data_IF_387805600470
#
_entry.id   IF_387805600470
#
_cell.length_a   1.000
_cell.length_b   1.000
_cell.length_c   1.000
_cell.angle_alpha   90.00
_cell.angle_beta   90.00
_cell.angle_gamma   90.00
#
_symmetry.space_group_name_H-M   'P 1'
#
loop_
_entity.id
_entity.type
_entity.pdbx_description
1 polymer ?
#
# COMPACT_ATOMS: atom_id res chain seq x y z
N UNK A 1 2.01 11.66 43.38
CA UNK A 1 3.29 11.91 42.71
C UNK A 1 3.94 10.40 42.92
N UNK A 2 3.64 9.14 43.43
CA UNK A 2 3.95 7.83 43.57
C UNK A 2 2.78 7.26 42.81
N UNK A 3 1.58 7.29 42.42
CA UNK A 3 0.75 6.64 41.68
C UNK A 3 1.28 6.57 39.76
N UNK A 4 1.38 7.51 39.30
CA UNK A 4 1.82 7.72 38.16
C UNK A 4 3.18 6.67 37.22
N UNK A 5 4.23 6.48 38.06
CA UNK A 5 5.40 5.73 38.56
C UNK A 5 5.27 4.63 37.98
N UNK A 6 4.00 3.99 39.30
CA UNK A 6 3.90 2.78 39.37
C UNK A 6 2.80 2.24 37.85
N UNK A 7 2.17 2.67 37.23
CA UNK A 7 1.21 2.77 36.97
C UNK A 7 2.34 2.91 35.10
N UNK A 8 3.23 4.02 35.07
CA UNK A 8 4.34 3.67 34.33
C UNK A 8 4.91 2.16 33.72
N UNK A 9 5.23 2.05 34.82
CA UNK A 9 6.35 0.82 35.08
C UNK A 9 5.65 -0.38 34.82
N UNK A 10 4.20 -0.75 35.37
CA UNK A 10 3.25 -1.61 35.08
C UNK A 10 3.02 -2.10 33.93
N UNK A 11 2.48 -0.82 32.85
CA UNK A 11 2.22 -0.84 31.33
C UNK A 11 3.75 -1.45 30.79
N UNK A 12 4.74 -0.67 31.18
CA UNK A 12 6.47 -1.55 30.47
C UNK A 12 6.64 -2.76 30.49
N UNK A 13 6.60 -3.10 31.45
CA UNK A 13 6.41 -4.75 32.02
C UNK A 13 5.35 -5.98 31.06
N UNK A 14 4.27 -4.77 31.03
CA UNK A 14 3.28 -5.80 30.53
C UNK A 14 3.53 -5.79 29.12
N UNK A 15 4.20 -4.52 28.62
CA UNK A 15 4.41 -4.93 27.09
C UNK A 15 5.34 -5.36 26.77
N UNK A 16 6.69 -5.06 27.51
CA UNK A 16 7.85 -6.42 27.14
C UNK A 16 7.36 -8.10 27.49
N UNK A 17 6.48 -8.28 28.73
CA UNK A 17 5.95 -9.47 28.53
C UNK A 17 4.93 -10.16 27.57
N UNK A 18 4.08 -8.97 26.80
CA UNK A 18 3.52 -9.71 25.76
C UNK A 18 4.49 -9.49 24.70
N UNK A 19 5.41 -9.17 24.26
CA UNK A 19 6.02 -9.30 23.26
C UNK A 19 7.05 -10.40 23.55
N UNK A 20 7.57 -10.48 24.63
CA UNK A 20 8.28 -11.83 24.73
C UNK A 20 7.28 -12.93 24.57
N UNK A 21 6.22 -12.71 25.38
CA UNK A 21 5.34 -14.37 25.02
C UNK A 21 4.90 -14.38 23.33
N UNK A 22 4.43 -13.43 22.73
CA UNK A 22 4.53 -13.37 21.35
C UNK A 22 5.53 -13.75 20.69
N UNK A 23 6.91 -13.23 20.93
CA UNK A 23 7.82 -13.52 20.36
C UNK A 23 8.43 -15.48 20.53
N UNK A 24 7.74 -15.49 21.83
CA UNK A 24 7.98 -17.25 22.30
C UNK A 24 7.53 -18.33 21.51
N UNK A 25 6.02 -17.82 21.42
CA UNK A 25 5.15 -18.37 20.95
C UNK A 25 5.42 -18.86 19.38
N UNK A 26 6.25 -17.23 18.68
CA UNK A 26 6.58 -17.48 17.13
C UNK A 26 7.62 -18.17 16.81
N UNK A 27 8.25 -18.21 18.03
CA UNK A 27 9.98 -19.45 18.04
C UNK A 27 9.62 -20.58 18.41
N UNK A 28 8.53 -20.97 18.67
CA UNK A 28 7.66 -23.06 19.52
C UNK A 28 7.17 -22.96 17.52
N UNK A 29 6.24 -22.24 17.04
CA UNK A 29 5.70 -22.29 16.23
C UNK A 29 6.59 -22.64 14.87
N UNK A 30 7.84 -22.17 14.79
CA UNK A 30 9.00 -21.92 13.93
C UNK A 30 9.68 -23.74 14.02
N UNK A 31 9.49 -23.69 15.24
CA UNK A 31 10.55 -24.89 15.10
C UNK A 31 9.80 -26.54 14.72
N UNK A 32 8.63 -26.40 14.71
CA UNK A 32 8.10 -28.20 14.38
C UNK A 32 7.29 -27.58 13.06
N UNK A 33 7.94 -26.63 12.13
CA UNK A 33 6.92 -26.66 10.84
C UNK A 33 7.89 -27.07 9.72
N UNK A 34 7.21 -28.62 9.56
CA UNK A 34 7.26 -29.23 8.19
C UNK A 34 7.24 -28.12 6.87
N UNK A 35 8.41 -28.06 6.15
CA UNK A 35 8.52 -26.92 5.09
C UNK A 35 7.10 -26.82 4.29
N UNK A 36 5.75 -26.57 4.90
CA UNK A 36 5.04 -25.81 4.67
C UNK A 36 5.29 -24.15 4.77
N UNK A 37 5.71 -24.01 3.33
CA UNK A 37 5.55 -22.49 3.07
C UNK A 37 4.57 -21.81 2.61
N UNK A 38 5.02 -20.31 4.07
CA UNK A 38 3.56 -19.84 4.40
C UNK A 38 3.35 -19.70 2.77
N UNK A 39 1.58 -19.70 2.76
CA UNK A 39 0.54 -19.14 1.84
C UNK A 39 0.77 -17.13 1.64
N UNK A 40 1.20 -17.32 0.00
CA UNK A 40 1.38 -15.73 -0.82
C UNK A 40 0.12 -15.29 -0.38
N UNK A 41 -1.08 -15.84 -0.24
CA UNK A 41 -2.39 -15.37 0.06
C UNK A 41 -2.36 -14.71 2.05
N UNK A 42 -1.43 -15.21 2.48
CA UNK A 42 -1.30 -14.78 4.25
C UNK A 42 0.25 -13.94 4.15
N UNK A 43 0.27 -13.19 2.75
CA UNK A 43 1.64 -12.28 3.11
C UNK A 43 1.50 -11.21 3.78
N UNK A 44 1.78 -10.39 4.77
CA UNK A 44 1.86 -9.04 5.57
C UNK A 44 1.30 -7.94 5.09
N UNK A 45 1.71 -8.04 3.80
CA UNK A 45 1.46 -6.91 2.42
C UNK A 45 -0.37 -6.16 2.92
N UNK A 46 -1.07 -7.94 2.93
CA UNK A 46 -2.43 -7.58 3.23
C UNK A 46 -3.07 -6.85 3.71
N UNK A 47 -2.47 -7.55 5.11
CA UNK A 47 -2.89 -6.90 6.54
C UNK A 47 -2.65 -5.53 6.87
N UNK A 48 -1.16 -5.23 6.57
CA UNK A 48 -0.38 -3.88 6.55
C UNK A 48 -1.46 -2.94 5.84
N UNK A 49 -1.54 -3.06 4.37
CA UNK A 49 -2.22 -2.03 3.37
C UNK A 49 -4.05 -2.25 4.07
N UNK A 50 -4.33 -2.96 4.54
CA UNK A 50 -6.04 -2.47 5.17
C UNK A 50 -5.87 -1.80 6.58
N UNK A 51 -4.76 -1.92 7.43
CA UNK A 51 -4.20 -0.94 8.64
C UNK A 51 -3.97 0.15 8.09
N UNK A 52 -3.26 0.47 6.82
CA UNK A 52 -2.90 1.51 6.24
C UNK A 52 -4.56 2.47 5.67
N UNK A 53 -4.93 1.76 5.11
CA UNK A 53 -6.66 2.46 5.03
C UNK A 53 -7.05 3.36 6.00
N UNK A 54 -6.75 2.50 7.29
CA UNK A 54 -7.89 2.55 8.34
C UNK A 54 -6.94 4.02 8.89
N UNK A 55 -5.52 4.04 8.98
CA UNK A 55 -4.49 4.76 9.67
C UNK A 55 -5.03 6.30 8.93
N UNK A 56 -4.80 6.23 7.35
CA UNK A 56 -5.19 7.25 6.53
C UNK A 56 -6.55 8.03 6.57
N UNK A 57 -7.56 6.79 6.97
CA UNK A 57 -8.92 7.91 7.12
C UNK A 57 -9.12 8.56 8.41
N UNK A 58 -8.08 8.22 9.43
CA UNK A 58 -8.33 8.85 10.88
C UNK A 58 -7.33 9.35 11.00
N UNK A 59 -5.92 9.64 10.57
CA UNK A 59 -4.60 10.57 10.98
C UNK A 59 -4.07 11.12 9.46
N UNK A 60 -4.41 11.23 8.75
CA UNK A 60 -3.63 11.81 7.99
C UNK A 60 -4.96 13.54 7.80
N UNK A 61 -3.94 14.27 8.22
CA UNK A 61 -4.27 15.37 8.36
C UNK A 61 -3.40 16.46 6.81
N UNK A 62 -4.48 17.62 6.88
CA UNK A 62 -3.68 18.69 5.36
C UNK A 62 -4.35 19.93 5.97
N UNK A 63 -3.92 21.03 6.07
CA UNK A 63 -4.63 22.46 6.54
C UNK A 63 -5.81 22.24 6.13
N UNK A 64 -6.37 22.06 4.75
CA UNK A 64 -7.61 22.48 3.78
C UNK A 64 -8.27 21.46 3.72
N UNK A 65 -9.15 21.24 4.08
CA UNK A 65 -10.38 20.14 4.35
C UNK A 65 -10.58 19.36 3.02
N UNK A 66 -11.54 19.87 2.09
CA UNK A 66 -11.44 19.58 0.85
C UNK A 66 -10.33 18.72 0.48
N UNK A 67 -9.03 19.28 0.50
CA UNK A 67 -8.01 18.69 -0.34
C UNK A 67 -7.66 17.46 0.75
N UNK A 68 -7.73 17.46 2.30
CA UNK A 68 -7.77 16.32 3.12
C UNK A 68 -9.01 14.87 2.54
N UNK A 69 -9.76 15.56 2.46
CA UNK A 69 -10.73 14.54 2.17
C UNK A 69 -10.93 14.03 0.45
N UNK A 70 -10.40 15.07 -0.69
CA UNK A 70 -9.58 14.25 -2.06
C UNK A 70 -8.71 13.38 -1.90
N UNK A 71 -7.59 13.70 -0.90
CA UNK A 71 -6.24 12.75 -0.83
C UNK A 71 -6.80 11.32 -0.30
N UNK A 72 -7.09 11.82 0.71
CA UNK A 72 -7.67 10.30 1.46
C UNK A 72 -8.02 9.53 0.70
N UNK A 73 -9.57 10.08 0.11
CA UNK A 73 -9.90 8.97 -1.02
C UNK A 73 -8.92 8.10 -2.19
N UNK A 74 -8.64 9.16 -2.89
CA UNK A 74 -6.90 8.66 -3.63
C UNK A 74 -6.18 7.75 -3.00
N UNK A 75 -5.85 7.79 -1.77
CA UNK A 75 -4.57 6.86 -1.15
C UNK A 75 -5.56 6.24 -0.91
N UNK A 76 -6.57 5.79 -0.36
CA UNK A 76 -7.89 4.76 0.23
C UNK A 76 -8.24 4.27 -1.59
N UNK A 77 -8.40 4.40 -2.77
CA UNK A 77 -8.85 3.92 -3.76
C UNK A 77 -7.37 3.09 -4.25
N UNK A 78 -6.16 3.80 -4.00
CA UNK A 78 -4.81 3.08 -4.51
C UNK A 78 -4.96 1.79 -3.39
N UNK A 79 -4.89 2.31 -2.07
CA UNK A 79 -4.72 0.86 -1.45
C UNK A 79 -5.80 -0.35 -1.53
N UNK A 80 -6.78 -0.09 -2.13
CA UNK A 80 -7.77 -1.01 -2.48
C UNK A 80 -7.74 -1.65 -3.93
N UNK A 81 -7.27 -0.71 -4.64
CA UNK A 81 -7.09 -1.17 -6.11
C UNK A 81 -5.53 -2.69 -6.09
N UNK A 82 -4.35 -1.94 -5.36
CA UNK A 82 -3.38 -3.14 -5.22
C UNK A 82 -3.86 -4.07 -4.38
N UNK A 83 -4.31 -4.10 -3.20
CA UNK A 83 -5.16 -4.58 -2.55
C UNK A 83 -5.88 -6.60 -3.62
N UNK A 84 -6.50 -5.97 -4.10
CA UNK A 84 -7.58 -6.54 -5.41
C UNK A 84 -6.64 -7.01 -6.26
N UNK A 85 -5.56 -6.63 -6.86
CA UNK A 85 -4.73 -7.19 -8.45
C UNK A 85 -4.10 -8.42 -6.93
N UNK A 86 -3.22 -7.32 -6.23
CA UNK A 86 -2.18 -8.40 -5.57
C UNK A 86 -2.29 -9.67 -4.83
N UNK A 87 -4.05 -9.49 -4.38
CA UNK A 87 -4.49 -10.82 -4.05
C UNK A 87 -4.68 -11.95 -4.91
N UNK A 88 -5.09 -11.35 -6.31
CA UNK A 88 -5.18 -12.17 -7.35
C UNK A 88 -4.12 -12.40 -8.10
N UNK A 89 -3.02 -11.44 -8.08
CA UNK A 89 -1.46 -11.92 -8.32
C UNK A 89 -1.14 -13.15 -7.15
N UNK A 90 -1.34 -13.65 -5.95
CA UNK A 90 -1.10 -13.67 -4.88
C UNK A 90 -1.71 -15.67 -4.89
N UNK A 91 -3.23 -15.58 -5.98
CA UNK A 91 -4.07 -16.76 -6.31
C UNK A 91 -3.02 -16.96 -6.98
N UNK A 92 -2.53 -16.73 -8.31
CA UNK A 92 -1.57 -17.18 -9.69
C UNK A 92 -0.54 -18.08 -9.38
N UNK A 93 -0.15 -17.30 -8.66
CA UNK A 93 1.59 -18.15 -7.63
C UNK A 93 0.90 -19.39 -6.81
N UNK A 94 -0.08 -19.04 -6.31
CA UNK A 94 -0.67 -20.55 -5.07
C UNK A 94 -0.71 -21.04 -5.86
N UNK A 95 -1.81 -21.48 -7.25
CA UNK A 95 -2.08 -22.38 -7.96
C UNK A 95 -0.89 -22.75 -9.03
N UNK A 96 0.40 -22.32 -8.99
CA UNK A 96 1.22 -22.78 -9.40
C UNK A 96 0.88 -22.37 -10.84
N UNK A 97 0.26 -21.28 -11.84
CA UNK A 97 0.11 -21.01 -13.03
C UNK A 97 1.57 -20.24 -13.75
N UNK A 98 2.08 -19.60 -12.51
CA UNK A 98 3.67 -19.21 -13.11
C UNK A 98 4.48 -19.90 -13.15
N UNK A 99 5.17 -20.60 -13.64
CA UNK A 99 6.49 -21.82 -13.90
C UNK A 99 7.53 -21.17 -14.11
N UNK A 100 8.09 -20.01 -14.11
CA UNK A 100 9.47 -19.46 -14.53
C UNK A 100 9.23 -18.20 -13.98
N UNK A 101 10.60 -17.45 -13.72
CA UNK A 101 11.17 -16.15 -13.76
C UNK A 101 10.20 -15.05 -14.61
N UNK A 102 10.33 -15.35 -16.13
CA UNK A 102 9.87 -14.67 -17.07
C UNK A 102 8.56 -14.57 -17.19
N UNK A 103 7.94 -15.27 -16.74
CA UNK A 103 6.02 -15.29 -17.03
C UNK A 103 6.15 -14.49 -15.47
N UNK A 104 6.85 -14.96 -14.51
CA UNK A 104 6.81 -13.66 -12.94
C UNK A 104 6.63 -12.28 -13.47
N UNK A 105 7.74 -12.12 -13.98
CA UNK A 105 8.30 -10.63 -14.20
C UNK A 105 6.70 -10.25 -15.41
N UNK A 106 6.77 -10.69 -16.36
CA UNK A 106 5.67 -10.34 -17.23
C UNK A 106 4.13 -10.42 -16.54
N UNK A 107 4.02 -10.60 -15.26
CA UNK A 107 2.84 -11.15 -14.72
C UNK A 107 2.99 -9.56 -13.45
N UNK A 108 3.64 -9.58 -13.12
CA UNK A 108 4.22 -8.00 -12.35
C UNK A 108 3.84 -7.01 -13.23
N UNK A 109 4.30 -7.03 -14.24
CA UNK A 109 4.07 -5.89 -14.90
C UNK A 109 2.69 -5.75 -15.61
N UNK A 110 1.91 -6.60 -15.95
CA UNK A 110 0.67 -6.97 -16.14
C UNK A 110 -0.56 -5.83 -15.29
N UNK A 111 -0.31 -6.81 -14.04
CA UNK A 111 -0.54 -6.18 -12.08
C UNK A 111 -0.39 -4.90 -12.20
N UNK A 112 0.89 -4.53 -12.95
CA UNK A 112 1.65 -2.87 -12.25
C UNK A 112 0.74 -2.19 -13.39
N UNK A 113 0.55 -2.22 -14.55
CA UNK A 113 -0.26 -1.80 -15.36
C UNK A 113 -1.52 -1.62 -15.10
N UNK A 114 -2.47 -2.35 -14.63
CA UNK A 114 -3.65 -2.85 -14.36
C UNK A 114 -3.99 -1.68 -13.10
N UNK A 115 -3.10 -1.73 -11.82
CA UNK A 115 -2.87 -0.97 -10.67
C UNK A 115 -3.58 0.41 -11.48
N UNK A 116 -2.41 0.72 -12.24
CA UNK A 116 -2.07 2.02 -12.84
C UNK A 116 -3.30 2.61 -13.33
N UNK A 117 -3.83 2.15 -14.47
CA UNK A 117 -5.19 1.74 -15.13
C UNK A 117 -6.46 2.27 -14.60
N UNK A 118 -6.42 0.97 -13.75
CA UNK A 118 -7.48 1.08 -12.41
C UNK A 118 -7.53 2.52 -11.70
N UNK A 119 -6.36 2.86 -10.59
CA UNK A 119 -6.13 4.26 -10.02
C UNK A 119 -6.45 5.50 -10.68
N UNK A 120 -6.23 5.82 -12.06
CA UNK A 120 -6.01 6.68 -13.07
C UNK A 120 -7.64 6.58 -13.74
N UNK A 121 -8.81 5.86 -12.92
CA UNK A 121 -9.26 5.92 -13.30
C UNK A 121 -10.84 5.39 -12.52
N UNK A 122 -10.43 5.05 -11.54
CA UNK A 122 -11.09 5.16 -10.22
C UNK A 122 -12.60 5.66 -9.63
N UNK A 123 -12.57 7.60 -10.45
CA UNK A 123 -13.85 8.30 -10.12
C UNK A 123 -14.54 8.46 -11.35
N UNK A 124 -14.47 8.26 -12.56
CA UNK A 124 -14.47 8.24 -14.09
C UNK A 124 -16.28 8.20 -13.91
N UNK A 125 -16.65 6.71 -13.49
CA UNK A 125 -17.92 5.95 -13.85
C UNK A 125 -19.02 6.05 -12.05
N UNK A 126 -17.89 6.66 -11.68
CA UNK A 126 -18.41 6.72 -9.96
C UNK A 126 -19.54 7.86 -9.64
N UNK A 127 -21.03 7.47 -9.78
CA UNK A 127 -21.88 8.56 -9.66
C UNK A 127 -21.98 8.87 -8.40
N UNK A 128 -21.31 8.89 -7.28
CA UNK A 128 -21.88 9.16 -6.23
C UNK A 128 -20.10 10.40 -6.20
N UNK A 129 -19.40 11.22 -6.90
CA UNK A 129 -18.66 12.11 -8.23
C UNK A 129 -19.60 13.32 -8.67
N UNK A 130 -19.78 14.64 -8.36
CA UNK A 130 -20.62 14.82 -9.02
C UNK A 130 -19.62 15.83 -10.36
N UNK A 131 -19.74 16.59 -10.91
CA UNK A 131 -19.21 16.89 -12.65
C UNK A 131 -17.81 17.53 -11.99
N UNK A 132 -17.95 18.73 -10.98
CA UNK A 132 -17.18 19.64 -10.28
C UNK A 132 -15.83 18.91 -9.60
N UNK A 133 -16.56 18.00 -8.28
CA UNK A 133 -15.12 16.85 -8.15
C UNK A 133 -14.87 15.51 -9.13
N UNK A 134 -15.34 15.17 -10.03
CA UNK A 134 -14.18 14.64 -11.23
C UNK A 134 -13.30 15.51 -11.93
N UNK A 135 -13.80 17.05 -12.10
CA UNK A 135 -12.78 18.15 -12.67
C UNK A 135 -11.80 17.82 -11.38
N UNK A 136 -11.94 18.53 -10.30
CA UNK A 136 -10.89 17.98 -9.43
C UNK A 136 -9.77 16.76 -9.05
N UNK A 137 -10.34 15.63 -9.17
CA UNK A 137 -10.06 14.19 -9.04
C UNK A 137 -8.78 14.27 -10.39
N UNK A 138 -9.38 14.49 -11.58
CA UNK A 138 -8.57 14.72 -13.02
C UNK A 138 -7.55 15.49 -12.95
N UNK A 139 -7.57 16.98 -12.16
CA UNK A 139 -6.27 17.90 -11.89
C UNK A 139 -5.61 17.32 -11.02
N UNK A 140 -5.94 16.45 -9.61
CA UNK A 140 -4.49 15.72 -9.06
C UNK A 140 -4.32 14.57 -10.00
N UNK A 141 -5.14 13.83 -10.16
CA UNK A 141 -4.51 12.47 -10.96
C UNK A 141 -3.84 12.76 -12.21
N UNK A 142 -3.65 13.62 -13.05
CA UNK A 142 -2.61 13.98 -13.78
C UNK A 142 -1.48 14.11 -13.40
N UNK A 143 -1.34 15.11 -12.27
CA UNK A 143 -0.03 15.69 -11.39
C UNK A 143 0.52 14.10 -10.54
N UNK A 144 -0.32 13.62 -9.90
CA UNK A 144 -0.11 12.53 -9.20
C UNK A 144 0.66 11.43 -9.72
N UNK A 145 0.44 11.23 -11.38
CA UNK A 145 1.01 10.48 -12.70
C UNK A 145 1.93 10.97 -13.07
N UNK A 146 2.34 12.50 -13.25
CA UNK A 146 3.79 12.39 -13.86
C UNK A 146 4.92 12.53 -12.57
N UNK A 147 3.91 12.18 -10.82
CA UNK A 147 5.20 11.98 -9.86
C UNK A 147 5.59 10.74 -9.98
N UNK A 148 4.25 9.69 -10.56
CA UNK A 148 4.59 8.13 -10.14
C UNK A 148 5.47 7.74 -11.35
N UNK A 149 5.51 8.16 -12.71
CA UNK A 149 6.70 7.77 -13.17
C UNK A 149 8.12 7.72 -13.36
N UNK A 150 8.67 8.10 -12.43
CA UNK A 150 9.92 7.55 -11.96
C UNK A 150 9.66 6.68 -10.71
N UNK A 151 8.64 6.66 -9.71
CA UNK A 151 8.85 5.11 -8.85
C UNK A 151 8.19 4.41 -9.45
N UNK A 152 7.43 4.63 -10.75
CA UNK A 152 6.96 3.45 -11.83
C UNK A 152 8.53 2.30 -12.54
N UNK A 153 9.26 3.65 -13.05
CA UNK A 153 10.35 3.35 -13.48
C UNK A 153 11.22 1.82 -12.65
N UNK A 154 11.24 2.67 -11.41
CA UNK A 154 12.04 2.16 -10.30
C UNK A 154 11.63 1.00 -9.66
N UNK A 155 10.42 0.76 -10.06
CA UNK A 155 9.70 -0.20 -9.27
C UNK A 155 9.77 -1.34 -10.59
N UNK A 156 9.73 -1.49 -11.34
CA UNK A 156 9.50 -2.03 -12.95
C UNK A 156 11.32 -2.89 -12.82
N UNK A 157 12.10 -1.61 -12.13
CA UNK A 157 13.63 -2.30 -11.80
C UNK A 157 13.96 -3.13 -11.30
N UNK A 158 13.31 -3.14 -9.95
CA UNK A 158 13.26 -3.83 -8.68
C UNK A 158 12.55 -5.27 -8.47
N UNK A 159 11.10 -4.96 -9.45
CA UNK A 159 10.82 -5.86 -9.73
C UNK A 159 11.80 -7.30 -10.42
N UNK A 160 12.39 -6.61 -11.55
CA UNK A 160 13.92 -7.27 -12.94
C UNK A 160 14.37 -7.66 -12.18
N UNK A 161 15.38 -7.02 -10.91
CA UNK A 161 16.02 -7.93 -10.09
C UNK A 161 16.12 -8.24 -9.49
N UNK A 162 14.65 -9.17 -8.74
CA UNK A 162 14.08 -9.99 -7.62
C UNK A 162 13.92 -10.94 -8.59
N UNK A 163 13.80 -10.62 -10.10
CA UNK A 163 13.09 -12.61 -10.55
C UNK A 163 14.31 -12.32 -11.17
N UNK A 164 15.60 -11.76 -11.90
CA UNK A 164 16.68 -12.42 -11.62
C UNK A 164 17.75 -12.81 -10.89
N UNK A 165 17.25 -12.53 -9.20
CA UNK A 165 18.09 -12.82 -8.09
C UNK A 165 18.50 -14.08 -8.06
N UNK A 166 19.63 -14.28 -7.80
CA UNK A 166 20.50 -16.18 -7.45
C UNK A 166 19.89 -15.84 -6.26
N UNK A 167 19.86 -14.83 -5.38
CA UNK A 167 19.51 -14.79 -3.65
C UNK A 167 18.01 -15.68 -3.39
N UNK A 168 17.26 -15.43 -4.27
CA UNK A 168 15.75 -16.02 -4.19
C UNK A 168 15.63 -17.45 -4.99
N UNK A 169 15.79 -18.09 -4.66
CA UNK A 169 15.54 -20.04 -4.82
C UNK A 169 14.66 -20.29 -6.05
N UNK A 170 13.49 -19.57 -5.43
CA UNK A 170 11.73 -19.98 -6.05
C UNK A 170 11.10 -19.08 -6.07
N UNK A 171 9.66 -18.94 -7.04
CA UNK A 171 8.56 -17.98 -7.59
C UNK A 171 8.21 -17.36 -6.19
N UNK A 172 7.88 -18.62 -5.28
CA UNK A 172 7.07 -18.03 -4.27
C UNK A 172 7.81 -16.99 -3.21
N UNK A 173 9.02 -17.21 -3.08
CA UNK A 173 10.06 -16.20 -2.56
C UNK A 173 10.24 -15.44 -2.90
N UNK A 174 10.55 -15.31 -4.23
CA UNK A 174 10.56 -13.83 -5.36
C UNK A 174 9.03 -13.28 -5.19
N UNK A 175 8.03 -13.71 -5.18
CA UNK A 175 6.73 -13.04 -5.17
C UNK A 175 6.48 -12.32 -4.00
N UNK A 176 6.93 -13.09 -2.48
CA UNK A 176 6.91 -12.20 -1.06
C UNK A 176 7.53 -11.26 -1.43
N UNK A 177 8.81 -11.39 -1.86
CA UNK A 177 9.35 -10.18 -1.88
C UNK A 177 8.89 -8.89 -2.78
N UNK A 178 8.55 -9.16 -3.67
CA UNK A 178 7.97 -8.37 -5.10
C UNK A 178 6.45 -7.54 -3.64
N UNK A 179 5.83 -8.63 -3.36
CA UNK A 179 5.16 -7.76 -2.34
C UNK A 179 5.83 -6.86 -1.04
N UNK A 180 6.60 -7.29 -0.71
CA UNK A 180 7.24 -6.00 0.00
C UNK A 180 7.64 -4.94 -1.06
N UNK A 181 8.48 -5.05 -2.29
CA UNK A 181 8.52 -3.24 -2.88
C UNK A 181 7.35 -3.40 -3.07
N UNK A 182 5.98 -3.36 -3.20
CA UNK A 182 4.69 -3.15 -3.49
C UNK A 182 4.30 -2.15 -1.77
N UNK A 183 4.77 -2.86 -0.57
CA UNK A 183 4.82 -1.83 0.58
C UNK A 183 5.31 -0.92 0.99
N UNK A 184 6.61 -0.98 0.62
CA UNK A 184 7.62 0.02 0.40
C UNK A 184 7.13 1.55 -0.33
N UNK A 185 7.00 0.93 -1.69
CA UNK A 185 6.27 1.82 -2.64
C UNK A 185 5.06 2.72 -1.94
N UNK A 186 4.18 1.93 -1.59
CA UNK A 186 2.70 2.36 -0.46
C UNK A 186 2.90 3.47 0.33
N UNK A 187 3.85 2.97 1.91
CA UNK A 187 4.54 4.25 2.41
C UNK A 187 4.80 5.04 1.84
N UNK A 188 6.24 5.01 0.90
CA UNK A 188 6.45 6.23 0.38
C UNK A 188 5.55 6.83 -0.45
N UNK A 189 4.27 6.90 -1.24
CA UNK A 189 3.28 7.32 -1.71
C UNK A 189 2.49 8.29 -0.64
N UNK A 190 2.50 7.46 0.48
CA UNK A 190 1.75 8.57 1.81
C UNK A 190 2.58 9.14 2.42
N UNK A 191 3.90 9.15 2.49
CA UNK A 191 4.77 10.03 2.93
C UNK A 191 5.19 11.16 2.22
N UNK A 192 5.47 10.68 0.59
CA UNK A 192 5.19 11.81 -0.02
C UNK A 192 4.00 12.68 -0.70
N UNK A 193 2.63 11.74 -0.74
CA UNK A 193 1.36 12.27 -0.81
C UNK A 193 1.46 13.63 -0.19
N UNK A 194 1.80 14.20 0.93
CA UNK A 194 1.51 16.04 1.40
C UNK A 194 1.99 16.93 0.96
N UNK A 195 3.90 16.28 0.71
CA UNK A 195 4.71 17.01 -0.15
C UNK A 195 4.32 17.52 -1.95
N UNK A 196 4.04 16.47 -2.73
CA UNK A 196 3.55 16.53 -3.90
C UNK A 196 2.05 16.98 -3.96
N UNK A 197 1.00 16.96 -3.00
CA UNK A 197 -0.08 17.66 -2.90
C UNK A 197 -0.03 18.85 -2.65
N UNK A 198 0.72 19.49 -1.81
CA UNK A 198 0.82 20.66 -1.51
C UNK A 198 1.32 21.68 -2.67
N UNK A 199 2.30 21.19 -3.78
CA UNK A 199 2.72 21.84 -4.80
C UNK A 199 1.19 21.86 -6.08
N UNK A 200 0.18 21.14 -5.87
CA UNK A 200 -1.12 21.46 -6.17
C UNK A 200 -1.90 22.90 -6.16
N UNK A 201 -1.60 23.74 -4.69
CA UNK A 201 -2.26 24.27 -4.40
C UNK A 201 -2.94 25.44 -5.24
N UNK A 202 -2.05 25.68 -6.55
CA UNK A 202 -2.41 26.94 -7.74
C UNK A 202 -3.46 26.40 -8.45
N UNK A 203 -3.81 25.09 -8.71
CA UNK A 203 -4.52 24.81 -10.06
C UNK A 203 -6.08 24.42 -9.42
N UNK A 204 -6.13 23.94 -7.67
CA UNK A 204 -7.51 23.50 -7.41
C UNK A 204 -8.49 25.01 -6.60
N UNK A 205 -7.29 25.86 -6.38
CA UNK A 205 -7.57 27.14 -5.33
C UNK A 205 -9.11 27.64 -5.93
N UNK A 206 -10.16 27.48 -4.98
CA UNK A 206 -11.73 27.97 -4.99
C UNK A 206 -12.57 26.88 -5.89
N UNK A 207 -11.91 25.68 -5.90
CA UNK A 207 -12.53 24.18 -6.26
C UNK A 207 -13.75 23.40 -4.63
N UNK A 208 -15.03 23.23 -5.08
CA UNK A 208 -15.35 22.48 -3.92
C UNK A 208 -15.10 21.18 -4.25
N UNK A 209 -14.90 20.49 -3.44
CA UNK A 209 -14.53 18.74 -2.81
C UNK A 209 -15.72 18.71 -1.91
N UNK A 210 -16.32 17.37 -1.87
CA UNK A 210 -17.19 16.99 -1.12
C UNK A 210 -17.67 17.88 0.11
N UNK A 211 -18.06 19.04 -0.54
CA UNK A 211 -18.81 20.65 -0.31
C UNK A 211 -17.98 21.80 0.59
N UNK A 212 -16.48 21.48 0.42
CA UNK A 212 -15.58 21.58 1.21
C UNK A 212 -14.68 22.71 -0.27
N UNK A 213 -14.53 24.07 0.20
CA UNK A 213 -13.29 24.74 -0.84
C UNK A 213 -12.21 24.11 -0.46
N UNK A 214 -11.00 23.97 -1.38
CA UNK A 214 -9.87 23.66 -1.89
C UNK A 214 -9.08 24.98 -2.10
#
# INVERSE_FOLDING_TARGET
MNDSIIKEIITTIGTVLVAFVTGMFSYKATKNKNNNKVSIKQHSFFARTEALKGEVLRNFEIRNKGKEIAFKEIIVAQLSIFNKVLREFANVIETGEIKDETELYNRCISDFETIHRELYRFYLSNDSYTHDEKLVLEKIMNKYQNWNENIINHTKECILMICNSPFYSDINTKAAVILDSYMSITIDTINYAEKTFNNINGDLKGLCFREHVI
#
